data_IF_658539341144
#
_entry.id   IF_658539341144
#
_cell.length_a   1.000
_cell.length_b   1.000
_cell.length_c   1.000
_cell.angle_alpha   90.00
_cell.angle_beta   90.00
_cell.angle_gamma   90.00
#
_symmetry.space_group_name_H-M   'P 1'
#
loop_
_entity.id
_entity.type
_entity.pdbx_description
1 polymer ?
#
# COMPACT_ATOMS: atom_id res chain seq x y z
N UNK A 1 -63.48 -0.42 -32.80
CA UNK A 1 -63.07 -0.88 -32.09
C UNK A 1 -63.23 -0.38 -30.93
N UNK A 2 -64.24 -1.65 -30.16
CA UNK A 2 -64.52 -1.71 -29.13
C UNK A 2 -65.06 -3.42 -28.93
N UNK A 3 -64.33 -4.00 -27.71
CA UNK A 3 -64.76 -5.43 -27.82
C UNK A 3 -65.63 -5.83 -26.43
N UNK A 4 -66.71 -6.27 -27.52
CA UNK A 4 -67.71 -6.91 -25.74
C UNK A 4 -66.52 -8.12 -25.43
N UNK A 5 -66.09 -8.10 -23.93
CA UNK A 5 -65.81 -9.02 -22.99
C UNK A 5 -67.12 -10.31 -22.90
N UNK A 6 -66.72 -11.21 -23.46
CA UNK A 6 -67.75 -12.15 -23.04
C UNK A 6 -67.52 -12.87 -21.69
N UNK A 7 -68.21 -13.14 -20.63
CA UNK A 7 -67.85 -13.27 -19.83
C UNK A 7 -68.05 -15.32 -19.88
N UNK A 8 -66.83 -15.79 -19.82
CA UNK A 8 -66.64 -17.44 -19.21
C UNK A 8 -67.02 -17.84 -17.68
N UNK A 9 -67.62 -18.66 -17.51
CA UNK A 9 -67.91 -19.01 -15.88
C UNK A 9 -66.52 -19.68 -15.70
N UNK A 10 -66.22 -19.82 -14.66
CA UNK A 10 -65.01 -20.37 -13.40
C UNK A 10 -64.62 -22.01 -13.91
N UNK A 11 -63.80 -21.94 -14.28
CA UNK A 11 -63.29 -23.90 -14.11
C UNK A 11 -62.37 -23.49 -12.82
N UNK A 12 -62.95 -23.89 -11.53
CA UNK A 12 -62.49 -24.14 -11.01
C UNK A 12 -61.44 -25.72 -10.72
N UNK A 13 -60.01 -24.71 -10.78
CA UNK A 13 -59.37 -26.05 -10.58
C UNK A 13 -58.94 -26.37 -9.20
N UNK A 14 -59.76 -27.32 -8.68
CA UNK A 14 -59.79 -28.13 -7.65
C UNK A 14 -58.19 -28.85 -7.36
N UNK A 15 -57.43 -28.26 -6.99
CA UNK A 15 -56.07 -28.79 -6.46
C UNK A 15 -55.14 -27.82 -5.42
N UNK A 16 -55.25 -27.53 -4.65
CA UNK A 16 -54.42 -27.36 -3.45
C UNK A 16 -54.65 -27.70 -2.30
N UNK A 17 -55.13 -28.85 -1.69
CA UNK A 17 -54.97 -29.49 -0.65
C UNK A 17 -53.70 -29.38 0.13
N UNK A 18 -53.47 -28.84 1.38
CA UNK A 18 -52.39 -28.93 1.86
C UNK A 18 -51.88 -30.24 1.93
N UNK A 19 -50.63 -30.55 1.38
CA UNK A 19 -50.05 -31.63 1.75
C UNK A 19 -48.95 -31.61 3.61
N UNK A 20 -49.94 -32.44 4.19
CA UNK A 20 -49.68 -32.32 5.26
C UNK A 20 -48.27 -32.93 5.24
N UNK A 21 -47.08 -31.80 5.71
CA UNK A 21 -45.88 -32.07 5.87
C UNK A 21 -45.19 -33.10 6.76
N UNK A 22 -45.86 -34.77 6.57
CA UNK A 22 -45.02 -35.27 7.59
C UNK A 22 -43.77 -35.41 7.88
N UNK A 23 -43.22 -34.87 8.95
CA UNK A 23 -41.96 -35.14 8.96
C UNK A 23 -41.07 -36.27 8.55
N UNK A 24 -40.63 -36.67 7.77
CA UNK A 24 -39.54 -37.68 7.32
C UNK A 24 -38.39 -37.89 7.75
N UNK A 25 -38.35 -38.58 9.12
CA UNK A 25 -37.00 -39.08 9.44
C UNK A 25 -35.97 -39.28 8.61
N UNK A 26 -34.77 -39.21 9.39
CA UNK A 26 -33.31 -39.84 8.58
C UNK A 26 -33.21 -40.92 8.13
N UNK A 27 -33.99 -42.03 9.21
CA UNK A 27 -33.84 -43.82 8.65
C UNK A 27 -35.08 -43.84 7.54
N UNK A 28 -35.79 -43.14 7.91
CA UNK A 28 -36.89 -43.37 6.52
C UNK A 28 -35.67 -42.93 5.38
N UNK A 29 -35.60 -41.82 5.13
CA UNK A 29 -34.79 -41.33 3.71
C UNK A 29 -33.47 -42.65 3.59
N UNK A 30 -32.83 -43.14 4.38
CA UNK A 30 -31.82 -44.26 4.31
C UNK A 30 -32.87 -45.10 3.89
N UNK A 31 -33.43 -45.77 4.18
CA UNK A 31 -34.10 -46.69 3.66
C UNK A 31 -34.97 -46.62 2.44
N UNK A 32 -35.13 -45.63 2.32
CA UNK A 32 -36.01 -45.63 0.75
C UNK A 32 -34.76 -45.12 -0.15
N UNK A 33 -33.89 -44.67 0.37
CA UNK A 33 -32.60 -44.09 -0.62
C UNK A 33 -30.98 -43.88 -0.16
N UNK A 34 -31.03 -45.18 0.01
CA UNK A 34 -29.45 -45.61 0.54
C UNK A 34 -28.53 -45.22 -0.77
N UNK A 35 -28.64 -45.16 -1.71
CA UNK A 35 -27.34 -44.58 -2.71
C UNK A 35 -27.31 -43.35 -2.13
N UNK A 36 -28.65 -42.37 -2.57
CA UNK A 36 -28.80 -40.98 -2.31
C UNK A 36 -28.20 -40.63 -0.59
N UNK A 37 -28.76 -41.35 0.19
CA UNK A 37 -28.37 -40.53 1.62
C UNK A 37 -26.46 -41.25 2.39
N UNK A 38 -25.87 -42.60 1.28
CA UNK A 38 -24.35 -42.06 1.33
C UNK A 38 -23.54 -41.26 0.79
N UNK A 39 -24.47 -40.73 -0.61
CA UNK A 39 -23.78 -39.91 -1.30
C UNK A 39 -23.65 -38.34 -0.75
N UNK A 40 -24.81 -38.21 -0.16
CA UNK A 40 -24.96 -36.84 0.89
C UNK A 40 -24.11 -36.79 2.02
N UNK A 41 -23.93 -37.74 2.94
CA UNK A 41 -22.93 -38.21 3.73
C UNK A 41 -21.68 -38.03 3.77
N UNK A 42 -20.99 -38.51 2.20
CA UNK A 42 -19.53 -38.80 1.50
C UNK A 42 -19.31 -37.00 1.11
N UNK A 43 -20.42 -36.27 0.93
CA UNK A 43 -20.01 -35.47 0.06
C UNK A 43 -20.09 -34.09 1.48
N UNK A 44 -20.82 -34.18 2.17
CA UNK A 44 -20.69 -33.53 3.47
C UNK A 44 -19.59 -33.80 4.15
N UNK A 45 -18.79 -35.14 4.71
CA UNK A 45 -17.86 -35.59 4.99
C UNK A 45 -16.28 -34.42 4.52
N UNK A 46 -16.72 -34.99 2.62
CA UNK A 46 -15.37 -34.32 2.03
C UNK A 46 -15.70 -32.80 2.19
N UNK A 47 -16.70 -32.23 2.11
CA UNK A 47 -16.59 -30.61 2.10
C UNK A 47 -16.01 -30.01 3.32
N UNK A 48 -16.13 -30.62 4.34
CA UNK A 48 -15.94 -30.47 5.57
C UNK A 48 -14.65 -30.51 5.87
N UNK A 49 -13.95 -31.65 5.68
CA UNK A 49 -12.76 -32.05 5.61
C UNK A 49 -11.48 -31.34 4.75
N UNK A 50 -11.93 -30.56 3.54
CA UNK A 50 -11.46 -29.38 2.66
C UNK A 50 -11.64 -28.65 3.46
N UNK A 51 -12.67 -27.95 4.07
CA UNK A 51 -12.98 -26.26 4.83
C UNK A 51 -11.50 -26.87 5.85
N UNK A 52 -11.64 -27.84 6.45
CA UNK A 52 -10.92 -28.17 7.97
C UNK A 52 -9.05 -27.83 7.33
N UNK A 53 -8.94 -29.00 6.24
CA UNK A 53 -7.89 -28.85 5.56
C UNK A 53 -7.60 -27.24 5.22
N UNK A 54 -8.63 -26.33 4.56
CA UNK A 54 -7.63 -25.09 4.15
C UNK A 54 -7.72 -24.09 4.91
N UNK A 55 -8.29 -24.30 6.63
CA UNK A 55 -7.99 -23.45 7.89
C UNK A 55 -6.65 -24.12 8.31
N UNK A 56 -6.15 -25.60 8.43
CA UNK A 56 -4.63 -25.75 8.66
C UNK A 56 -3.63 -24.85 7.91
N UNK A 57 -3.84 -25.02 6.44
CA UNK A 57 -3.12 -24.64 5.70
C UNK A 57 -3.18 -22.86 5.82
N UNK A 58 -3.55 -22.56 5.88
CA UNK A 58 -3.64 -21.05 6.74
C UNK A 58 -2.81 -20.50 7.68
N UNK A 59 -2.82 -21.81 8.75
CA UNK A 59 -1.73 -21.88 9.89
C UNK A 59 -0.21 -21.27 9.84
N UNK A 60 -0.05 -20.31 10.76
CA UNK A 60 1.26 -20.05 10.72
C UNK A 60 1.69 -20.06 12.74
N UNK A 61 3.53 -19.81 12.36
CA UNK A 61 3.91 -20.38 13.75
C UNK A 61 3.56 -19.09 14.63
N UNK A 62 3.13 -19.50 16.27
CA UNK A 62 2.92 -18.61 17.06
C UNK A 62 1.31 -18.55 16.51
N UNK A 63 0.49 -18.90 15.85
CA UNK A 63 -0.95 -18.31 16.05
C UNK A 63 -1.90 -20.29 16.09
N UNK A 64 -1.40 -20.72 16.39
CA UNK A 64 -1.64 -22.25 16.42
C UNK A 64 -3.14 -21.99 17.15
N UNK A 65 -3.36 -21.55 18.26
CA UNK A 65 -4.43 -21.43 18.92
C UNK A 65 -5.50 -20.44 18.39
N UNK A 66 -5.54 -19.41 17.67
CA UNK A 66 -6.42 -18.77 16.75
C UNK A 66 -6.21 -19.93 15.89
N UNK A 67 -5.92 -20.72 15.24
CA UNK A 67 -6.35 -21.63 13.94
C UNK A 67 -7.22 -22.19 14.68
N UNK A 68 -7.12 -22.99 15.94
CA UNK A 68 -7.56 -24.32 16.98
C UNK A 68 -8.41 -23.80 16.78
N UNK A 69 -9.16 -22.44 17.46
CA UNK A 69 -10.23 -22.26 17.70
C UNK A 69 -11.33 -21.73 16.91
N UNK A 70 -10.82 -21.46 15.46
CA UNK A 70 -11.72 -20.82 14.48
C UNK A 70 -12.24 -22.13 13.33
N UNK A 71 -11.38 -23.50 13.30
CA UNK A 71 -11.01 -24.38 12.42
C UNK A 71 -12.22 -25.19 12.67
N UNK A 72 -13.03 -25.35 14.15
CA UNK A 72 -14.10 -26.30 14.21
C UNK A 72 -15.48 -25.40 14.52
N UNK A 73 -15.51 -24.35 14.49
CA UNK A 73 -16.58 -23.28 14.42
C UNK A 73 -17.87 -23.69 13.86
N UNK A 74 -17.57 -24.40 12.31
CA UNK A 74 -18.55 -25.01 11.58
C UNK A 74 -18.54 -24.06 10.03
N UNK A 75 -17.82 -22.78 9.94
CA UNK A 75 -18.78 -21.15 9.39
C UNK A 75 -16.86 -20.33 8.94
N UNK A 76 -15.82 -20.97 9.75
CA UNK A 76 -14.48 -20.34 8.96
C UNK A 76 -14.03 -21.10 8.36
N UNK A 77 -12.93 -20.32 7.37
CA UNK A 77 -12.61 -21.11 6.03
C UNK A 77 -10.90 -20.67 6.14
N UNK A 78 -10.08 -20.67 5.40
CA UNK A 78 -8.57 -20.86 5.32
C UNK A 78 -8.61 -19.26 5.05
N UNK A 79 -9.09 -18.47 3.94
CA UNK A 79 -9.32 -16.90 3.84
C UNK A 79 -9.64 -16.19 5.10
N UNK A 80 -10.51 -16.47 6.16
CA UNK A 80 -11.00 -15.88 7.16
C UNK A 80 -9.92 -16.01 8.24
N UNK A 81 -9.66 -17.33 8.53
CA UNK A 81 -8.51 -17.39 8.99
C UNK A 81 -6.82 -16.65 9.01
N UNK A 82 -6.60 -16.54 7.42
CA UNK A 82 -5.43 -15.95 7.46
C UNK A 82 -5.97 -13.83 7.37
N UNK A 83 -6.70 -14.13 7.11
CA UNK A 83 -7.30 -12.41 7.98
C UNK A 83 -7.44 -12.57 9.13
N UNK A 84 -7.64 -13.07 10.12
CA UNK A 84 -7.30 -13.35 11.47
C UNK A 84 -5.81 -13.10 12.07
N UNK A 85 -5.50 -14.01 11.12
CA UNK A 85 -3.85 -13.69 11.61
C UNK A 85 -3.31 -12.51 11.57
N UNK A 86 -3.48 -11.79 10.17
CA UNK A 86 -3.39 -10.30 9.50
C UNK A 86 -3.36 -9.55 10.51
N UNK A 87 -4.90 -9.15 11.17
CA UNK A 87 -5.05 -8.76 12.05
C UNK A 87 -4.48 -9.03 13.33
N UNK A 88 -4.43 -9.85 13.58
CA UNK A 88 -3.45 -10.38 15.20
C UNK A 88 -1.83 -9.65 14.92
N UNK A 89 -1.45 -9.55 14.09
CA UNK A 89 -0.54 -9.59 13.98
C UNK A 89 0.15 -7.58 13.36
N UNK A 90 -1.04 -7.71 13.03
CA UNK A 90 -1.09 -5.94 13.11
C UNK A 90 -1.30 -5.39 14.64
N UNK A 91 -2.13 -5.89 15.02
CA UNK A 91 -2.19 -5.19 17.08
C UNK A 91 -0.78 -5.41 17.58
N UNK A 92 -0.13 -6.72 17.55
CA UNK A 92 1.07 -7.13 17.69
C UNK A 92 2.16 -5.96 17.43
N UNK A 93 2.30 -5.65 16.14
CA UNK A 93 3.19 -5.04 15.45
C UNK A 93 3.06 -3.30 15.97
N UNK A 94 1.46 -2.72 16.09
CA UNK A 94 1.52 -1.37 16.55
C UNK A 94 1.35 -1.46 17.85
N UNK A 95 1.40 -2.47 18.39
CA UNK A 95 1.92 -2.06 20.36
C UNK A 95 3.38 -2.29 20.43
N UNK A 96 4.13 -2.99 19.29
CA UNK A 96 5.36 -3.30 19.30
C UNK A 96 5.81 -1.84 19.41
N UNK A 97 4.95 -1.15 18.48
CA UNK A 97 5.93 0.34 17.52
C UNK A 97 5.72 1.49 18.83
N UNK A 98 4.28 1.13 19.50
CA UNK A 98 4.51 2.27 20.49
C UNK A 98 5.38 1.90 21.58
N UNK A 99 5.69 1.11 21.86
CA UNK A 99 6.60 0.63 23.21
C UNK A 99 8.17 1.01 22.45
N UNK A 100 8.28 0.96 21.67
CA UNK A 100 9.37 1.57 21.16
C UNK A 100 9.57 2.84 20.71
N UNK A 101 8.29 3.57 20.38
CA UNK A 101 8.85 5.08 20.69
C UNK A 101 8.52 5.55 21.72
N UNK A 102 7.68 5.08 22.78
CA UNK A 102 7.95 5.08 24.21
C UNK A 102 8.86 4.95 25.16
N UNK A 103 9.97 4.16 24.73
CA UNK A 103 11.22 3.80 25.41
C UNK A 103 12.43 4.34 24.24
N UNK A 104 11.91 5.19 23.47
CA UNK A 104 12.74 5.97 22.59
C UNK A 104 13.75 7.19 23.35
N UNK A 105 14.91 6.79 23.64
CA UNK A 105 15.95 8.11 23.62
C UNK A 105 15.21 9.75 23.21
N UNK A 106 14.94 10.64 24.10
CA UNK A 106 14.44 12.10 23.88
C UNK A 106 15.80 12.40 22.10
N UNK A 107 15.47 12.81 20.79
CA UNK A 107 16.05 13.18 19.88
C UNK A 107 17.18 14.17 20.24
N UNK A 108 18.23 14.13 20.66
CA UNK A 108 19.73 14.79 20.43
C UNK A 108 19.11 16.07 20.05
N UNK A 109 19.14 17.31 21.02
CA UNK A 109 19.06 18.64 20.00
C UNK A 109 20.84 19.05 19.14
N UNK A 110 19.98 18.78 17.91
CA UNK A 110 21.41 19.18 17.03
C UNK A 110 21.28 20.61 17.23
N UNK A 111 21.99 21.07 17.85
CA UNK A 111 22.34 22.69 17.36
C UNK A 111 22.34 22.91 16.12
N UNK A 112 21.21 24.44 15.52
CA UNK A 112 21.53 24.63 14.02
C UNK A 112 22.90 24.64 13.76
N UNK A 113 23.55 23.66 12.83
CA UNK A 113 24.77 23.28 12.31
C UNK A 113 24.30 25.14 11.27
N UNK A 114 25.42 25.84 11.83
CA UNK A 114 25.35 27.32 11.14
C UNK A 114 25.69 26.92 9.90
N UNK A 115 24.73 27.47 8.82
CA UNK A 115 25.14 27.05 7.25
C UNK A 115 26.60 27.30 7.30
N UNK A 116 27.15 26.67 6.71
CA UNK A 116 28.65 26.75 6.34
C UNK A 116 28.00 28.22 5.21
N UNK A 117 28.66 28.81 5.87
CA UNK A 117 28.87 30.60 4.86
C UNK A 117 29.58 30.00 3.55
N UNK A 118 28.86 30.21 2.64
CA UNK A 118 29.41 29.49 1.59
C UNK A 118 30.21 30.43 1.47
N UNK A 119 31.94 29.80 1.09
CA UNK A 119 32.76 30.92 1.13
C UNK A 119 32.46 32.39 0.48
N UNK A 120 32.12 33.35 1.20
CA UNK A 120 32.33 34.66 0.48
C UNK A 120 33.45 34.66 -0.65
N UNK A 121 32.28 34.46 -1.82
CA UNK A 121 32.97 34.54 -2.89
C UNK A 121 33.56 35.69 -3.43
N UNK A 122 34.54 36.44 -2.44
CA UNK A 122 35.50 37.54 -2.41
C UNK A 122 35.95 38.07 -3.58
N UNK A 123 36.28 37.23 -4.39
CA UNK A 123 36.42 37.37 -6.23
C UNK A 123 35.24 38.26 -6.82
N UNK A 124 34.13 37.78 -6.88
CA UNK A 124 32.66 38.16 -7.26
C UNK A 124 32.77 40.17 -6.49
N UNK A 125 32.84 40.13 -5.46
CA UNK A 125 32.32 41.44 -5.08
C UNK A 125 33.91 42.23 -5.64
N UNK A 126 34.96 41.85 -6.24
CA UNK A 126 36.27 42.86 -6.58
C UNK A 126 35.32 42.89 -8.23
N UNK A 127 35.32 42.25 -8.84
CA UNK A 127 34.63 42.13 -10.31
C UNK A 127 34.03 43.14 -10.38
N UNK A 128 32.86 43.75 -9.95
CA UNK A 128 31.85 44.81 -9.60
C UNK A 128 32.18 46.30 -9.21
N UNK A 129 33.38 46.33 -8.07
CA UNK A 129 33.58 47.54 -7.32
C UNK A 129 34.83 48.26 -8.41
N UNK A 130 33.83 49.36 -9.07
CA UNK A 130 34.77 50.38 -9.76
C UNK A 130 35.78 50.79 -9.27
N UNK A 131 35.73 50.98 -7.84
CA UNK A 131 36.89 51.77 -7.02
C UNK A 131 38.63 51.22 -7.32
N UNK A 132 38.43 49.84 -7.51
CA UNK A 132 39.71 49.17 -8.11
C UNK A 132 40.12 48.93 -9.02
N UNK A 133 41.32 49.22 -9.61
CA UNK A 133 42.09 49.08 -10.65
C UNK A 133 41.48 48.08 -11.68
N UNK A 134 40.99 48.34 -12.92
CA UNK A 134 40.32 47.66 -14.36
C UNK A 134 41.61 46.21 -14.15
N UNK A 135 42.84 46.38 -13.92
CA UNK A 135 43.46 45.02 -13.91
C UNK A 135 43.04 44.06 -12.48
N UNK A 136 43.30 44.77 -11.71
CA UNK A 136 42.64 43.96 -10.42
C UNK A 136 41.26 43.02 -10.34
N UNK A 137 40.24 43.95 -11.03
CA UNK A 137 39.05 43.56 -11.34
C UNK A 137 38.82 41.99 -12.73
N UNK A 138 39.39 42.46 -13.35
CA UNK A 138 39.65 41.62 -14.51
C UNK A 138 40.31 40.12 -13.99
N UNK A 139 41.35 40.75 -13.22
CA UNK A 139 42.05 39.13 -12.55
C UNK A 139 40.86 38.47 -11.91
N UNK A 140 39.94 39.34 -11.07
CA UNK A 140 39.15 38.87 -10.12
C UNK A 140 38.11 37.82 -10.93
N UNK A 141 37.49 38.15 -12.43
CA UNK A 141 36.80 37.75 -13.02
C UNK A 141 37.89 36.40 -13.09
N UNK A 142 39.02 36.69 -14.04
CA UNK A 142 39.63 35.65 -14.48
C UNK A 142 39.59 34.50 -13.54
N UNK A 143 40.09 34.73 -12.10
CA UNK A 143 40.47 33.86 -11.47
C UNK A 143 39.27 33.26 -10.63
N UNK A 144 38.11 33.95 -10.78
CA UNK A 144 37.01 33.09 -10.62
C UNK A 144 36.04 32.84 -11.58
N UNK A 145 36.31 32.53 -12.97
CA UNK A 145 35.53 32.10 -13.68
C UNK A 145 36.30 30.64 -14.63
N UNK A 146 36.13 29.93 -14.04
CA UNK A 146 36.92 28.39 -15.20
C UNK A 146 36.81 28.14 -16.62
N UNK A 147 35.36 28.84 -17.05
CA UNK A 147 35.05 28.76 -18.75
C UNK A 147 35.83 29.80 -19.29
N UNK A 148 35.58 30.86 -18.60
CA UNK A 148 36.72 32.21 -19.25
C UNK A 148 37.98 31.94 -19.51
N UNK A 149 38.35 30.90 -18.34
CA UNK A 149 40.14 30.86 -18.43
C UNK A 149 40.12 29.85 -19.73
N UNK A 150 39.14 28.56 -19.84
CA UNK A 150 38.99 28.52 -20.79
C UNK A 150 38.84 28.65 -22.69
N UNK A 151 38.34 29.92 -22.62
CA UNK A 151 38.17 30.83 -23.64
C UNK A 151 39.35 31.38 -24.04
N UNK A 152 39.96 32.36 -23.22
CA UNK A 152 41.46 32.77 -23.58
C UNK A 152 42.53 31.80 -22.67
N UNK A 153 43.85 32.04 -23.63
CA UNK A 153 44.47 31.25 -23.43
C UNK A 153 45.48 31.62 -22.41
N UNK A 154 45.54 32.92 -22.40
CA UNK A 154 45.98 33.44 -20.91
C UNK A 154 45.51 34.63 -20.34
N UNK A 155 45.89 35.16 -19.26
CA UNK A 155 45.04 36.33 -18.48
C UNK A 155 45.59 37.37 -19.13
N UNK A 156 46.52 37.90 -19.88
CA UNK A 156 46.97 38.83 -20.99
C UNK A 156 46.23 38.63 -22.06
N UNK A 157 45.38 37.37 -22.77
CA UNK A 157 44.57 37.78 -23.74
C UNK A 157 43.36 38.45 -23.27
N UNK A 158 43.02 37.89 -22.36
CA UNK A 158 41.25 38.29 -21.60
C UNK A 158 41.26 39.82 -21.38
N UNK A 159 42.67 40.19 -20.60
CA UNK A 159 42.62 41.83 -20.10
C UNK A 159 43.04 42.62 -21.25
N UNK A 160 43.42 42.50 -22.70
CA UNK A 160 44.12 43.00 -23.50
C UNK A 160 42.28 43.21 -24.32
N UNK A 161 41.18 42.08 -24.28
CA UNK A 161 39.75 42.06 -24.26
C UNK A 161 39.21 43.05 -23.52
N UNK A 162 39.17 43.15 -22.47
CA UNK A 162 38.84 44.03 -21.51
C UNK A 162 38.96 45.65 -21.89
N UNK A 163 39.98 45.51 -22.45
CA UNK A 163 40.35 47.23 -22.38
C UNK A 163 39.87 47.66 -23.90
N UNK A 164 40.24 46.32 -25.10
CA UNK A 164 39.39 46.98 -25.94
C UNK A 164 38.07 46.73 -26.32
N UNK A 165 37.41 46.52 -24.82
CA UNK A 165 35.89 46.04 -25.04
C UNK A 165 35.77 47.85 -23.74
N UNK A 166 36.50 48.54 -23.50
CA UNK A 166 36.15 49.61 -22.46
C UNK A 166 36.06 49.80 -21.05
N UNK A 167 36.73 48.65 -21.00
CA UNK A 167 37.34 48.07 -19.53
C UNK A 167 35.61 47.66 -19.11
N UNK A 168 35.01 47.05 -19.47
CA UNK A 168 33.71 46.16 -19.26
C UNK A 168 34.26 44.82 -19.06
N UNK A 169 33.79 44.42 -17.84
CA UNK A 169 33.63 42.68 -17.75
C UNK A 169 32.89 41.84 -17.35
#
# INVERSE_FOLDING_TARGET
MNQEVTNQPAAASADNAPVANKPVSIDEIKAAYPEISQALINEGAEKERARIKSCEEASMRGYENLVASMKFDGKSTGETIALAIVREEQKIRNDKNAAFVSNAPQPVKSDPVNALEKPKDEAKDKVNDQSLPLEERAKAAWDSDAGLRAEFSSFGSYFSFVEANGGKL
#
